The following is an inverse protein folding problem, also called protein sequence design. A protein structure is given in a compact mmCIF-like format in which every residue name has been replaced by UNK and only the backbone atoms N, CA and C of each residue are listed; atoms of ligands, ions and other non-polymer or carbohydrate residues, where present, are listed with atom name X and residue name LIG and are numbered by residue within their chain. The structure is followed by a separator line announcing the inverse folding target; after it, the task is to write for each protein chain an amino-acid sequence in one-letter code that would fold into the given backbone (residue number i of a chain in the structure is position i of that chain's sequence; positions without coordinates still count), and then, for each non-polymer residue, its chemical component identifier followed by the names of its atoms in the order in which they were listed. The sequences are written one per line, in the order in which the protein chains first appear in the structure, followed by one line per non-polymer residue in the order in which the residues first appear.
data_IF_224914576205
#
_entry.id   IF_224914576205
#
_cell.length_a   1.000
_cell.length_b   1.000
_cell.length_c   1.000
_cell.angle_alpha   90.00
_cell.angle_beta   90.00
_cell.angle_gamma   90.00
#
_symmetry.space_group_name_H-M   'P 1'
#
loop_
_entity.id
_entity.type
_entity.pdbx_description
1 polymer ?
#
# COMPACT_ATOMS: atom_id res chain seq x y z
N UNK A 1 -4.05 69.24 9.96
CA UNK A 1 -3.71 68.31 10.37
C UNK A 1 -3.53 67.26 9.47
N UNK A 2 -2.10 66.81 9.07
CA UNK A 2 -1.97 65.57 8.16
C UNK A 2 -1.85 64.80 8.14
N UNK A 3 -3.36 63.57 7.72
CA UNK A 3 -3.05 62.35 8.22
C UNK A 3 -1.86 61.69 7.93
N UNK A 4 -1.42 61.06 8.95
CA UNK A 4 0.34 60.43 8.65
C UNK A 4 -0.27 59.12 7.75
N UNK A 5 0.49 59.26 6.75
CA UNK A 5 0.56 57.77 5.73
C UNK A 5 1.26 57.25 6.74
N UNK A 6 0.77 56.52 7.15
CA UNK A 6 1.59 55.20 8.01
C UNK A 6 2.53 54.40 7.09
N UNK A 7 3.63 54.30 6.68
CA UNK A 7 3.98 52.94 5.64
C UNK A 7 4.19 52.05 6.76
N UNK A 8 3.24 51.38 5.82
CA UNK A 8 2.74 49.57 6.54
C UNK A 8 4.47 49.01 5.79
N UNK A 9 5.38 49.22 7.15
CA UNK A 9 6.48 47.64 6.21
C UNK A 9 6.16 46.81 6.30
N UNK A 10 6.52 46.12 5.49
CA UNK A 10 6.20 45.00 4.90
C UNK A 10 6.79 43.94 6.08
N UNK A 11 6.35 42.73 7.10
CA UNK A 11 6.08 41.67 7.90
C UNK A 11 6.61 40.56 7.63
N UNK A 12 7.42 39.66 8.46
CA UNK A 12 7.68 38.09 8.39
C UNK A 12 6.45 37.66 8.83
N UNK A 13 5.49 36.48 8.33
CA UNK A 13 4.36 36.20 8.16
C UNK A 13 4.85 34.24 8.83
N UNK A 14 4.79 33.77 9.81
CA UNK A 14 5.95 32.64 9.52
C UNK A 14 4.70 31.48 9.82
N UNK A 15 3.39 31.89 9.70
CA UNK A 15 2.18 31.10 10.17
C UNK A 15 1.09 31.38 9.69
N UNK A 16 0.39 30.72 8.84
CA UNK A 16 -0.60 30.82 7.75
C UNK A 16 -0.59 30.71 6.33
N UNK A 17 -1.65 30.43 5.68
CA UNK A 17 -1.57 30.94 4.30
C UNK A 17 -1.60 32.55 3.94
N UNK A 18 -0.82 32.71 3.16
CA UNK A 18 -0.79 34.14 2.71
C UNK A 18 -1.84 34.43 1.21
N UNK A 19 -2.49 34.65 1.17
CA UNK A 19 -3.56 35.11 0.21
C UNK A 19 -3.44 36.30 -0.30
N UNK A 20 -3.68 36.75 -1.65
CA UNK A 20 -3.22 37.17 -3.08
C UNK A 20 -3.72 38.57 -2.13
N UNK A 21 -4.25 39.39 -1.38
CA UNK A 21 -4.61 40.39 -0.80
C UNK A 21 -3.93 40.98 0.18
N UNK A 22 -3.20 39.92 0.73
CA UNK A 22 -2.56 40.33 1.95
C UNK A 22 -0.82 40.03 1.52
N UNK A 23 -0.33 39.83 0.41
CA UNK A 23 0.58 39.80 -0.34
C UNK A 23 1.61 41.20 -0.28
N UNK A 24 1.00 42.49 -0.63
CA UNK A 24 1.36 43.80 -0.49
C UNK A 24 1.98 44.12 0.83
N UNK A 25 1.94 43.18 1.97
CA UNK A 25 2.01 43.77 3.26
C UNK A 25 2.68 42.60 4.11
N UNK A 26 3.76 41.76 3.12
CA UNK A 26 4.11 40.54 3.73
C UNK A 26 5.15 40.14 2.91
N UNK A 27 6.31 39.47 3.60
CA UNK A 27 7.77 39.11 3.15
C UNK A 27 7.26 37.08 2.60
N UNK A 28 7.22 36.66 1.64
CA UNK A 28 6.85 35.54 1.28
C UNK A 28 8.02 35.29 0.10
N UNK A 29 8.21 34.11 0.23
CA UNK A 29 9.15 33.25 -1.43
C UNK A 29 8.43 33.09 -2.19
N UNK A 30 8.61 33.47 -3.41
CA UNK A 30 7.80 33.13 -4.71
C UNK A 30 8.11 32.19 -4.95
N UNK A 31 7.03 31.41 -5.80
CA UNK A 31 7.34 30.00 -6.04
C UNK A 31 6.86 29.61 -7.51
N UNK A 32 6.72 31.17 -8.03
CA UNK A 32 5.93 31.15 -9.52
C UNK A 32 6.68 30.09 -10.38
N UNK A 33 7.84 29.98 -10.80
CA UNK A 33 8.45 29.43 -11.44
C UNK A 33 8.88 27.87 -11.39
N UNK A 34 8.64 27.46 -9.42
CA UNK A 34 8.91 26.22 -9.83
C UNK A 34 7.49 25.23 -9.31
N UNK A 35 6.27 26.45 -10.35
CA UNK A 35 4.99 25.89 -10.22
C UNK A 35 4.73 24.77 -11.66
N UNK A 36 6.01 25.36 -12.55
CA UNK A 36 5.34 24.50 -13.48
C UNK A 36 4.98 23.13 -14.54
N UNK A 37 5.95 22.35 -13.01
CA UNK A 37 5.65 20.97 -12.81
C UNK A 37 4.25 20.91 -11.84
N UNK A 38 3.94 21.67 -11.17
CA UNK A 38 2.73 21.91 -10.55
C UNK A 38 1.40 21.79 -11.41
N UNK A 39 1.73 23.40 -12.51
CA UNK A 39 0.77 23.37 -13.19
C UNK A 39 0.77 21.87 -14.47
N UNK A 40 1.56 21.36 -14.67
CA UNK A 40 1.25 20.33 -15.60
C UNK A 40 0.63 19.25 -15.52
N UNK A 41 0.77 18.89 -13.56
CA UNK A 41 -0.30 17.97 -13.19
C UNK A 41 -1.63 18.16 -13.06
N UNK A 42 -2.32 18.92 -12.49
CA UNK A 42 -1.92 20.10 -12.66
C UNK A 42 -3.00 20.40 -14.19
N UNK A 43 -2.53 20.23 -15.35
CA UNK A 43 -3.22 19.89 -16.44
C UNK A 43 -3.44 18.61 -17.36
N UNK A 44 -2.52 17.33 -16.47
CA UNK A 44 -3.24 16.19 -16.76
C UNK A 44 -4.04 15.31 -16.12
N UNK A 45 -4.81 16.15 -15.27
CA UNK A 45 -5.90 15.87 -14.56
C UNK A 45 -5.52 14.95 -13.35
N UNK A 46 -4.24 15.32 -12.76
CA UNK A 46 -3.84 14.29 -11.60
C UNK A 46 -4.27 15.09 -10.49
N UNK A 47 -4.51 14.23 -9.23
CA UNK A 47 -4.63 14.73 -7.55
C UNK A 47 -3.21 14.95 -7.24
N UNK A 48 -2.62 16.09 -6.53
CA UNK A 48 -1.37 16.43 -6.28
C UNK A 48 -1.53 16.48 -5.23
N UNK A 49 -0.63 15.77 -4.10
CA UNK A 49 -0.60 16.07 -3.00
C UNK A 49 0.82 17.06 -2.35
N UNK A 50 0.52 17.71 -1.98
CA UNK A 50 1.68 18.53 -1.17
C UNK A 50 1.62 18.53 0.03
N UNK A 51 3.46 17.64 0.34
CA UNK A 51 3.71 17.48 1.63
C UNK A 51 4.91 18.93 1.93
N UNK A 52 5.26 19.36 3.13
CA UNK A 52 6.28 19.87 3.71
C UNK A 52 6.02 20.26 4.74
N UNK A 53 7.12 20.83 5.46
CA UNK A 53 6.32 21.34 7.21
C UNK A 53 5.55 22.53 7.18
N UNK A 54 5.47 22.04 8.42
CA UNK A 54 4.34 23.72 8.51
C UNK A 54 4.90 25.08 8.90
N UNK A 55 4.38 26.05 7.98
CA UNK A 55 4.83 27.25 7.40
C UNK A 55 5.60 27.01 6.15
N UNK A 56 5.76 26.13 5.51
CA UNK A 56 6.45 25.86 4.38
C UNK A 56 5.82 26.20 2.80
N UNK A 57 4.84 27.35 2.96
CA UNK A 57 4.46 27.95 1.73
C UNK A 57 3.22 27.18 1.24
N UNK A 58 3.13 26.15 1.87
CA UNK A 58 2.14 24.78 0.99
C UNK A 58 0.86 25.80 0.57
N UNK A 59 0.11 25.98 1.40
CA UNK A 59 -0.97 27.11 1.36
C UNK A 59 -1.29 27.74 0.39
N UNK A 60 0.05 29.11 0.34
CA UNK A 60 0.30 29.95 -0.21
C UNK A 60 0.53 29.54 -1.63
N UNK A 61 1.43 28.18 -2.10
CA UNK A 61 1.70 28.10 -3.24
C UNK A 61 0.51 27.38 -4.41
N UNK A 62 -0.81 26.65 -3.74
CA UNK A 62 -1.57 26.80 -4.09
C UNK A 62 -2.30 27.65 -4.62
N UNK A 63 -2.65 28.70 -3.89
CA UNK A 63 -2.75 30.34 -4.60
C UNK A 63 -2.49 30.60 -5.86
N UNK A 64 -0.96 30.34 -5.77
CA UNK A 64 -0.34 31.53 -7.14
C UNK A 64 -0.53 30.25 -7.81
N UNK A 65 -0.38 29.03 -7.98
CA UNK A 65 -0.62 27.83 -8.88
C UNK A 65 -2.53 27.86 -9.42
N UNK A 66 -3.30 28.50 -8.09
CA UNK A 66 -4.67 29.07 -9.18
C UNK A 66 -4.83 29.93 -9.62
N UNK A 67 -3.74 31.50 -9.46
CA UNK A 67 -3.74 32.18 -10.41
C UNK A 67 -3.15 32.27 -11.52
N UNK A 68 -2.02 31.18 -12.06
CA UNK A 68 -1.11 30.82 -13.24
C UNK A 68 -2.16 29.85 -13.71
N UNK A 69 -3.22 28.97 -13.45
CA UNK A 69 -3.70 28.44 -14.02
C UNK A 69 -5.62 29.08 -14.76
N UNK A 70 -5.76 30.38 -13.69
CA UNK A 70 -6.35 31.07 -14.70
C UNK A 70 -6.00 31.79 -15.66
N UNK A 71 -5.05 32.74 -15.26
CA UNK A 71 -4.26 33.33 -16.79
C UNK A 71 -3.92 31.75 -17.69
N UNK A 72 -4.14 31.02 -17.95
CA UNK A 72 -4.44 29.83 -19.05
C UNK A 72 -5.80 29.66 -19.04
N UNK A 73 -6.71 30.05 -18.52
CA UNK A 73 -8.53 30.27 -19.16
C UNK A 73 -8.80 29.02 -18.28
N UNK A 74 -8.50 28.44 -17.00
CA UNK A 74 -8.83 27.48 -15.85
C UNK A 74 -9.66 28.27 -15.38
N UNK A 75 -10.86 27.88 -14.60
CA UNK A 75 -11.79 27.71 -13.79
C UNK A 75 -11.57 27.16 -12.48
N UNK A 76 -10.79 27.83 -11.33
CA UNK A 76 -10.44 27.14 -10.57
C UNK A 76 -10.91 27.08 -9.13
N UNK A 77 -11.52 26.37 -8.29
CA UNK A 77 -12.22 26.35 -7.10
C UNK A 77 -11.37 26.08 -6.17
N UNK A 78 -11.61 26.89 -4.89
CA UNK A 78 -10.52 26.84 -3.53
C UNK A 78 -11.65 25.87 -2.51
N UNK A 79 -11.41 24.64 -2.11
CA UNK A 79 -12.30 24.28 -0.83
C UNK A 79 -11.58 23.61 0.02
N UNK A 80 -11.61 24.22 0.99
CA UNK A 80 -10.97 23.84 2.79
C UNK A 80 -11.82 22.91 3.66
N UNK A 81 -11.53 21.87 3.46
CA UNK A 81 -12.50 21.12 4.96
C UNK A 81 -11.51 21.40 6.08
N UNK A 82 -11.03 22.40 6.25
CA UNK A 82 -10.43 22.44 7.61
C UNK A 82 -11.23 23.52 8.73
N UNK A 83 -11.82 22.41 9.53
CA UNK A 83 -12.58 22.84 10.70
C UNK A 83 -14.27 22.10 10.54
N UNK A 84 -14.21 21.33 9.27
CA UNK A 84 -15.40 20.86 8.91
C UNK A 84 -15.06 19.49 10.05
N UNK A 85 -16.50 18.73 10.92
CA UNK A 85 -17.01 17.99 10.97
C UNK A 85 -17.44 16.35 10.25
N UNK A 86 -16.20 15.65 9.14
CA UNK A 86 -16.81 14.80 8.46
C UNK A 86 -16.89 13.31 9.31
N UNK A 87 -18.13 13.25 9.87
CA UNK A 87 -18.61 11.84 10.89
C UNK A 87 -19.64 10.79 9.88
N UNK A 88 -19.81 11.32 8.61
CA UNK A 88 -20.44 10.31 7.50
C UNK A 88 -20.45 11.13 6.12
N UNK A 89 -20.61 10.12 5.16
CA UNK A 89 -20.44 10.39 3.99
C UNK A 89 -21.17 10.87 3.15
N UNK A 90 -22.76 11.38 3.76
CA UNK A 90 -23.74 12.41 3.40
C UNK A 90 -23.14 13.36 4.45
N UNK A 91 -22.96 13.51 5.64
CA UNK A 91 -21.87 14.91 6.20
C UNK A 91 -20.98 15.50 5.09
N UNK A 92 -20.17 14.63 4.56
CA UNK A 92 -18.91 14.93 3.65
C UNK A 92 -19.52 15.34 2.65
N UNK A 93 -20.51 14.68 1.73
CA UNK A 93 -21.47 15.19 0.77
C UNK A 93 -21.99 16.52 0.55
N UNK A 94 -22.45 16.77 1.86
CA UNK A 94 -23.45 18.28 2.22
C UNK A 94 -22.63 18.98 3.01
N UNK A 95 -21.20 19.02 3.51
CA UNK A 95 -20.30 20.42 3.79
C UNK A 95 -19.13 20.67 2.43
N UNK A 96 -19.47 19.29 1.70
CA UNK A 96 -18.46 19.93 -0.31
C UNK A 96 -19.31 20.51 -0.48
N UNK A 97 -20.71 20.15 -0.80
CA UNK A 97 -21.66 20.76 -1.47
C UNK A 97 -21.41 22.73 -1.13
N UNK A 98 -21.54 22.42 0.17
CA UNK A 98 -22.07 23.83 0.76
C UNK A 98 -21.08 24.89 1.04
N UNK A 99 -19.67 24.11 1.00
CA UNK A 99 -18.67 25.16 0.13
C UNK A 99 -18.19 25.43 -0.96
N UNK A 100 -18.95 24.66 -1.85
CA UNK A 100 -18.88 24.82 -3.41
C UNK A 100 -19.96 25.56 -4.07
N UNK A 101 -21.09 25.99 -3.19
CA UNK A 101 -22.19 26.89 -3.68
C UNK A 101 -22.16 27.77 -4.55
N UNK A 102 -21.19 28.57 -4.00
CA UNK A 102 -20.45 30.17 -4.54
C UNK A 102 -19.68 29.56 -5.97
N UNK A 103 -19.67 28.30 -6.56
CA UNK A 103 -19.07 28.04 -7.91
C UNK A 103 -20.02 28.00 -9.05
N UNK A 104 -19.68 28.41 -10.27
CA UNK A 104 -20.53 28.47 -11.03
C UNK A 104 -20.70 26.97 -11.60
N UNK A 105 -21.14 25.87 -10.76
CA UNK A 105 -21.46 24.16 -11.61
C UNK A 105 -22.68 24.33 -11.85
N UNK A 106 -22.95 23.40 -12.64
CA UNK A 106 -24.53 23.04 -13.44
C UNK A 106 -25.20 22.22 -12.69
N UNK A 107 -24.51 22.07 -11.05
CA UNK A 107 -25.38 21.03 -10.42
C UNK A 107 -25.03 20.98 -8.88
N UNK A 108 -26.13 20.87 -7.95
CA UNK A 108 -25.69 20.84 -6.51
C UNK A 108 -24.99 19.26 -5.96
N UNK A 109 -23.88 19.80 -5.64
CA UNK A 109 -23.23 19.15 -5.39
C UNK A 109 -23.60 18.49 -3.68
N UNK A 110 -24.21 17.14 -3.64
CA UNK A 110 -24.63 16.70 -2.33
C UNK A 110 -24.64 15.21 -2.25
N UNK A 111 -24.06 14.56 -3.16
CA UNK A 111 -23.53 13.19 -3.17
C UNK A 111 -22.42 12.69 -4.31
N UNK A 112 -22.08 11.82 -3.84
CA UNK A 112 -21.18 11.25 -5.23
C UNK A 112 -21.64 11.14 -7.07
N UNK A 113 -23.04 10.89 -6.77
CA UNK A 113 -23.49 11.20 -8.11
C UNK A 113 -23.36 12.31 -8.66
N UNK A 114 -23.96 13.71 -7.74
CA UNK A 114 -24.05 14.54 -8.08
C UNK A 114 -23.08 15.35 -8.49
N UNK A 115 -21.63 14.99 -7.66
CA UNK A 115 -20.02 15.75 -7.81
C UNK A 115 -19.72 15.13 -9.03
N UNK A 116 -19.87 13.32 -9.35
CA UNK A 116 -19.78 13.47 -11.16
C UNK A 116 -20.31 13.53 -11.85
N UNK A 117 -21.49 14.41 -11.66
CA UNK A 117 -22.66 14.52 -12.74
C UNK A 117 -21.76 15.90 -12.91
N UNK A 118 -21.15 17.41 -11.66
CA UNK A 118 -20.66 18.57 -11.37
C UNK A 118 -19.76 18.40 -12.87
N UNK A 119 -19.16 17.27 -12.29
CA UNK A 119 -17.28 17.13 -12.61
C UNK A 119 -17.37 15.95 -14.26
N UNK A 120 -18.39 15.60 -14.30
CA UNK A 120 -18.55 14.49 -16.04
C UNK A 120 -17.95 15.02 -17.11
N UNK A 121 -16.97 14.09 -18.27
CA UNK A 121 -16.37 14.54 -18.97
C UNK A 121 -16.62 15.90 -19.75
N UNK A 122 -18.16 16.42 -19.99
CA UNK A 122 -17.57 18.20 -20.69
C UNK A 122 -15.86 19.12 -19.51
N UNK A 123 -15.59 18.25 -18.66
CA UNK A 123 -14.29 19.07 -18.04
C UNK A 123 -13.59 17.82 -17.10
N UNK A 124 -12.10 17.70 -17.31
CA UNK A 124 -11.13 16.66 -16.89
C UNK A 124 -10.44 16.84 -15.70
N UNK A 125 -10.66 16.08 -14.47
CA UNK A 125 -9.11 15.62 -13.54
C UNK A 125 -9.75 14.49 -12.66
N UNK A 126 -8.65 13.89 -12.25
CA UNK A 126 -8.27 12.35 -11.67
C UNK A 126 -7.60 12.01 -10.55
N UNK A 127 -7.56 10.76 -9.05
CA UNK A 127 -7.22 9.53 -9.64
C UNK A 127 -6.41 8.76 -9.55
N UNK A 128 -5.60 8.55 -8.80
CA UNK A 128 -4.33 8.03 -8.60
C UNK A 128 -4.01 6.62 -8.96
N UNK A 129 -4.22 5.66 -7.95
CA UNK A 129 -3.90 4.56 -7.85
C UNK A 129 -5.37 3.62 -8.27
N UNK A 130 -6.53 3.92 -7.52
CA UNK A 130 -7.68 3.25 -8.27
C UNK A 130 -7.67 3.91 -10.09
N UNK A 131 -6.94 4.93 -10.38
CA UNK A 131 -7.38 5.10 -12.02
C UNK A 131 -5.78 4.27 -12.28
N UNK A 132 -4.59 3.44 -11.70
CA UNK A 132 -3.57 2.47 -12.28
C UNK A 132 -4.47 1.32 -12.38
N UNK A 133 -5.16 0.79 -11.27
CA UNK A 133 -5.63 -0.42 -11.61
C UNK A 133 -7.12 -0.17 -12.38
N UNK A 134 -7.66 0.30 -12.65
CA UNK A 134 -8.94 0.80 -13.40
C UNK A 134 -8.05 1.34 -14.89
N UNK A 135 -7.24 1.71 -15.35
CA UNK A 135 -6.14 1.82 -16.33
C UNK A 135 -5.53 0.62 -16.75
N UNK A 136 -5.54 -0.27 -15.84
CA UNK A 136 -4.74 -1.80 -16.48
C UNK A 136 -6.02 -2.49 -16.40
N UNK A 137 -7.23 -2.25 -16.02
CA UNK A 137 -8.96 -3.39 -15.77
C UNK A 137 -8.89 -2.97 -17.69
N UNK A 138 -9.05 -1.23 -18.03
CA UNK A 138 -9.47 -0.86 -19.26
C UNK A 138 -8.92 -1.15 -20.49
N UNK A 139 -7.21 -1.81 -20.14
CA UNK A 139 -6.54 -1.55 -21.21
C UNK A 139 -6.33 -3.05 -21.28
N UNK A 140 -6.57 -3.74 -20.27
CA UNK A 140 -5.70 -5.27 -20.96
C UNK A 140 -6.82 -6.24 -20.11
N UNK A 141 -8.07 -5.97 -19.59
CA UNK A 141 -9.18 -6.59 -18.84
C UNK A 141 -10.22 -6.38 -19.28
N UNK A 142 -10.82 -4.85 -20.73
CA UNK A 142 -12.00 -4.27 -21.06
C UNK A 142 -12.16 -5.64 -22.20
N UNK A 143 -11.68 -6.67 -22.57
CA UNK A 143 -12.30 -7.71 -23.35
C UNK A 143 -13.05 -8.72 -22.77
N UNK A 144 -12.48 -8.70 -21.30
CA UNK A 144 -13.28 -9.48 -20.54
C UNK A 144 -14.41 -9.50 -19.75
N UNK A 145 -14.51 -8.43 -19.75
CA UNK A 145 -15.80 -7.17 -19.29
C UNK A 145 -16.77 -7.99 -19.81
N UNK A 146 -17.86 -8.49 -19.11
CA UNK A 146 -19.16 -9.29 -19.11
C UNK A 146 -19.48 -8.11 -19.99
N UNK A 147 -20.84 -8.60 -20.32
CA UNK A 147 -21.75 -7.81 -21.38
C UNK A 147 -23.12 -6.75 -20.38
N UNK A 148 -22.70 -7.01 -19.17
CA UNK A 148 -22.97 -6.03 -18.50
C UNK A 148 -22.51 -5.20 -17.35
N UNK A 149 -21.08 -5.28 -18.02
CA UNK A 149 -20.38 -4.00 -17.46
C UNK A 149 -19.37 -4.51 -16.07
N UNK A 150 -19.79 -5.84 -15.95
CA UNK A 150 -19.20 -6.41 -14.57
C UNK A 150 -17.65 -7.33 -15.31
N UNK A 151 -16.46 -7.20 -14.35
CA UNK A 151 -15.28 -7.44 -14.52
C UNK A 151 -15.57 -8.86 -13.14
N UNK A 152 -15.08 -10.34 -13.52
CA UNK A 152 -15.04 -10.96 -12.50
C UNK A 152 -14.01 -10.92 -11.30
N UNK A 153 -14.48 -11.30 -10.61
CA UNK A 153 -13.58 -11.75 -9.23
C UNK A 153 -12.61 -12.47 -10.08
N UNK A 154 -12.81 -13.60 -10.29
CA UNK A 154 -11.61 -14.76 -11.13
C UNK A 154 -10.59 -13.89 -12.14
N UNK A 155 -11.22 -13.34 -12.44
CA UNK A 155 -10.75 -12.56 -13.80
C UNK A 155 -9.67 -11.72 -13.75
N UNK A 156 -9.96 -10.53 -12.28
CA UNK A 156 -9.01 -9.84 -11.95
C UNK A 156 -8.34 -10.36 -10.80
N UNK A 157 -8.35 -11.33 -10.06
CA UNK A 157 -7.52 -12.14 -9.42
C UNK A 157 -6.43 -12.84 -10.05
N UNK A 158 -6.82 -13.50 -11.39
CA UNK A 158 -5.86 -14.08 -12.51
C UNK A 158 -5.16 -12.69 -13.00
N UNK A 159 -5.45 -11.97 -13.46
CA UNK A 159 -4.55 -11.14 -13.67
C UNK A 159 -3.70 -9.87 -12.94
N UNK A 160 -4.51 -9.77 -11.64
CA UNK A 160 -3.56 -9.30 -10.39
C UNK A 160 -2.33 -10.17 -9.52
N UNK A 161 -2.12 -11.33 -10.11
CA UNK A 161 -1.12 -12.41 -10.21
C UNK A 161 -0.22 -12.19 -10.85
N UNK A 162 -0.60 -12.33 -12.25
CA UNK A 162 0.23 -11.95 -13.33
C UNK A 162 1.54 -10.85 -14.04
N UNK A 163 0.32 -9.96 -13.96
CA UNK A 163 0.99 -9.07 -15.24
C UNK A 163 0.75 -7.65 -14.08
N UNK A 164 -0.14 -7.87 -13.26
CA UNK A 164 -0.51 -6.10 -12.59
C UNK A 164 1.12 -5.54 -11.70
N UNK A 165 2.00 -6.50 -11.07
CA UNK A 165 3.11 -5.93 -10.83
C UNK A 165 3.95 -5.50 -12.02
N UNK A 166 4.04 -6.11 -12.75
CA UNK A 166 5.23 -5.48 -13.97
C UNK A 166 3.99 -4.02 -14.45
N UNK A 167 2.90 -4.34 -14.64
CA UNK A 167 2.12 -3.23 -15.15
C UNK A 167 2.27 -2.02 -14.06
N UNK A 168 2.67 -2.08 -12.91
CA UNK A 168 2.86 -0.96 -11.79
C UNK A 168 4.19 -0.14 -12.20
N UNK A 169 4.96 -1.27 -12.57
CA UNK A 169 6.93 -0.80 -12.63
C UNK A 169 6.73 -0.13 -14.27
N UNK A 170 5.42 -0.29 -15.21
CA UNK A 170 5.80 0.85 -16.20
C UNK A 170 5.72 2.29 -15.80
N UNK A 171 5.19 2.64 -14.50
CA UNK A 171 4.84 3.82 -14.24
C UNK A 171 6.21 4.59 -13.46
N UNK A 172 6.75 5.58 -13.77
CA UNK A 172 8.00 6.36 -13.01
C UNK A 172 8.18 6.64 -11.76
N UNK A 173 7.23 6.64 -10.94
CA UNK A 173 7.32 6.87 -9.60
C UNK A 173 7.54 5.34 -8.76
N UNK A 174 6.75 4.63 -9.26
CA UNK A 174 6.78 3.20 -8.79
C UNK A 174 8.25 2.72 -9.03
N UNK A 175 8.74 3.19 -10.02
CA UNK A 175 10.50 2.63 -10.65
C UNK A 175 10.91 3.10 -9.82
N UNK A 176 10.91 4.62 -9.43
CA UNK A 176 12.33 5.30 -9.16
C UNK A 176 12.19 4.90 -7.22
N UNK A 177 10.97 4.58 -7.09
CA UNK A 177 10.56 3.89 -5.88
C UNK A 177 11.42 2.58 -5.14
N UNK A 178 11.39 1.30 -6.13
CA UNK A 178 11.95 0.34 -6.19
C UNK A 178 13.59 0.75 -6.76
N UNK A 179 13.81 1.72 -7.57
CA UNK A 179 15.46 1.85 -7.45
C UNK A 179 15.64 2.29 -6.10
N UNK A 180 15.58 2.99 -5.86
CA UNK A 180 15.54 3.73 -4.86
C UNK A 180 16.12 3.06 -2.97
N UNK A 181 15.36 2.24 -3.10
CA UNK A 181 14.91 1.15 -1.95
C UNK A 181 15.94 0.19 -2.36
N UNK A 182 16.23 -0.63 -3.32
CA UNK A 182 17.97 -0.96 -4.22
C UNK A 182 19.01 -0.47 -3.59
N UNK A 183 18.91 0.55 -3.38
CA UNK A 183 20.24 1.16 -3.23
C UNK A 183 20.73 0.62 -1.81
N UNK A 184 21.87 0.16 -1.95
CA UNK A 184 22.54 -0.46 -0.53
C UNK A 184 23.02 0.17 0.62
N UNK A 185 22.91 1.99 0.39
CA UNK A 185 23.28 2.93 1.25
C UNK A 185 21.70 3.41 2.41
N UNK A 186 20.19 2.08 1.89
CA UNK A 186 19.10 2.41 1.84
C UNK A 186 18.89 1.14 3.27
N UNK A 187 19.57 0.23 3.54
CA UNK A 187 19.33 -1.47 3.76
C UNK A 187 19.07 -0.82 5.02
N UNK A 188 19.65 -0.17 5.90
CA UNK A 188 18.86 -0.71 7.47
C UNK A 188 17.54 -0.15 7.30
N UNK A 189 17.29 0.74 6.26
CA UNK A 189 15.81 0.79 6.76
C UNK A 189 14.53 -0.38 5.93
N UNK A 190 15.46 -0.56 5.35
CA UNK A 190 14.53 -2.05 4.61
C UNK A 190 14.39 -2.84 5.85
N UNK A 191 15.73 -3.35 6.80
CA UNK A 191 15.98 -4.00 7.93
C UNK A 191 15.08 -3.74 8.99
N UNK A 192 14.77 -1.92 9.18
CA UNK A 192 13.74 -2.18 10.40
C UNK A 192 12.40 -2.11 9.59
N UNK A 193 12.18 -2.17 7.78
CA UNK A 193 10.34 -2.56 7.60
C UNK A 193 10.58 -3.93 7.71
N UNK A 194 11.34 -4.76 7.15
CA UNK A 194 11.32 -6.02 7.44
C UNK A 194 11.26 -7.08 8.75
N UNK A 195 11.97 -5.99 9.54
CA UNK A 195 11.43 -6.64 10.95
C UNK A 195 10.70 -6.12 12.06
N UNK A 196 10.04 -5.44 11.95
CA UNK A 196 8.73 -4.37 12.31
C UNK A 196 8.19 -4.25 11.97
N UNK A 197 8.08 -3.95 10.46
CA UNK A 197 6.39 -2.83 9.90
C UNK A 197 6.13 -4.08 8.38
N UNK A 198 6.48 -4.76 8.03
CA UNK A 198 6.09 -5.42 6.91
C UNK A 198 4.47 -6.04 7.28
N UNK A 199 3.71 -6.20 6.62
CA UNK A 199 2.03 -6.51 6.96
C UNK A 199 0.89 -5.44 8.33
N UNK A 200 1.59 -4.70 8.25
CA UNK A 200 1.43 -3.80 9.53
C UNK A 200 0.89 -2.88 8.98
N UNK A 201 -0.71 -2.61 8.56
CA UNK A 201 -1.66 -2.52 7.88
C UNK A 201 -2.98 -1.40 8.79
N UNK A 202 -3.29 -2.46 10.11
CA UNK A 202 -4.61 -2.20 10.62
C UNK A 202 -4.07 -0.89 11.78
N UNK A 203 -2.74 -1.47 12.64
CA UNK A 203 -2.65 -0.79 13.66
C UNK A 203 -1.08 0.14 13.32
N UNK A 204 -1.07 1.11 14.03
CA UNK A 204 0.43 1.94 13.96
C UNK A 204 1.26 0.79 14.68
N UNK A 205 2.91 0.82 14.49
CA UNK A 205 3.62 0.39 14.88
C UNK A 205 4.76 1.08 15.66
N UNK A 206 5.07 1.21 17.01
CA UNK A 206 6.03 2.11 17.69
C UNK A 206 7.51 2.05 17.76
N UNK A 207 7.89 3.09 16.72
CA UNK A 207 9.51 2.34 16.35
C UNK A 207 10.38 3.17 17.35
N UNK A 208 11.58 3.29 17.52
CA UNK A 208 12.38 3.67 18.75
C UNK A 208 12.94 4.70 17.58
N UNK A 209 13.11 5.97 18.80
CA UNK A 209 13.65 6.75 19.09
C UNK A 209 14.80 7.36 17.64
N UNK A 210 15.90 6.19 18.09
CA UNK A 210 16.90 6.08 16.97
C UNK A 210 16.74 5.62 15.78
N UNK A 211 15.64 4.87 15.49
CA UNK A 211 15.23 4.33 13.71
C UNK A 211 14.31 5.46 13.16
N UNK A 212 13.73 6.50 13.47
CA UNK A 212 12.43 7.20 13.19
C UNK A 212 12.80 7.74 12.16
N UNK A 213 14.40 8.03 11.85
CA UNK A 213 14.55 8.52 11.03
C UNK A 213 14.59 7.76 9.80
N UNK A 214 15.12 6.35 9.65
CA UNK A 214 14.78 5.37 8.79
C UNK A 214 13.24 5.43 8.45
N UNK A 215 12.41 4.97 9.59
CA UNK A 215 11.07 5.40 8.78
C UNK A 215 10.58 6.46 8.52
N UNK A 216 11.06 7.46 9.08
CA UNK A 216 10.61 9.11 8.07
C UNK A 216 11.19 8.93 7.06
N UNK A 217 12.33 8.13 6.26
CA UNK A 217 13.10 7.97 5.22
C UNK A 217 12.09 7.35 3.78
N UNK A 218 11.32 5.45 4.88
CA UNK A 218 10.11 4.99 4.19
C UNK A 218 8.97 5.55 4.20
N UNK A 219 8.70 6.44 4.81
CA UNK A 219 7.19 7.41 4.82
C UNK A 219 7.45 8.76 4.25
N UNK A 220 9.28 9.52 3.28
CA UNK A 220 8.87 10.24 2.19
C UNK A 220 8.75 9.60 1.33
N UNK A 221 8.88 8.41 0.93
CA UNK A 221 9.46 7.02 -0.04
C UNK A 221 8.09 7.17 -0.38
N UNK A 222 6.58 6.87 0.15
CA UNK A 222 5.34 6.62 0.82
C UNK A 222 5.38 5.08 1.01
N UNK A 223 6.24 4.54 1.44
CA UNK A 223 5.94 3.09 1.95
C UNK A 223 5.26 3.24 3.54
N UNK A 224 5.50 4.28 3.98
CA UNK A 224 4.71 3.84 5.18
C UNK A 224 3.92 5.35 5.58
N UNK A 225 3.17 5.33 6.18
CA UNK A 225 2.19 6.19 6.91
C UNK A 225 2.44 6.67 8.27
N UNK A 226 3.01 7.58 9.22
CA UNK A 226 2.75 8.14 10.28
C UNK A 226 1.84 8.46 10.90
N UNK A 227 1.42 8.14 12.39
CA UNK A 227 0.42 8.62 13.13
C UNK A 227 -0.23 9.86 13.04
N UNK A 228 -0.72 10.51 12.71
CA UNK A 228 -1.15 11.63 12.87
C UNK A 228 -1.36 12.66 14.19
N UNK A 229 -1.98 11.67 15.04
CA UNK A 229 -2.57 11.61 16.04
C UNK A 229 -1.01 12.01 17.38
N UNK A 230 0.04 10.30 16.98
CA UNK A 230 0.94 10.80 17.42
C UNK A 230 2.42 10.79 17.11
N UNK A 231 2.65 11.94 16.19
CA UNK A 231 3.46 12.68 15.36
C UNK A 231 5.19 12.12 15.60
N UNK A 232 5.93 11.41 15.78
CA UNK A 232 7.20 11.09 15.57
C UNK A 232 7.17 9.81 15.58
N UNK A 233 6.50 8.86 16.06
CA UNK A 233 7.56 7.48 16.36
C UNK A 233 6.68 6.60 16.08
N UNK A 234 5.23 6.50 15.71
CA UNK A 234 4.47 5.72 15.08
C UNK A 234 3.86 5.66 13.89
N UNK A 235 4.14 4.41 13.06
CA UNK A 235 4.16 4.17 11.93
C UNK A 235 3.10 3.11 10.99
N UNK A 236 2.61 3.08 9.95
CA UNK A 236 2.67 1.76 9.80
C UNK A 236 2.62 1.51 7.75
N UNK A 237 2.34 0.15 7.58
CA UNK A 237 2.58 0.23 5.91
C UNK A 237 1.52 1.30 5.43
N UNK A 238 1.87 2.13 4.24
CA UNK A 238 0.85 2.78 3.56
C UNK A 238 -0.32 1.92 2.53
N UNK A 239 0.12 0.87 1.85
CA UNK A 239 -0.83 0.22 1.32
C UNK A 239 -0.68 -0.96 0.88
N UNK A 240 -2.02 -2.23 1.39
CA UNK A 240 -1.15 -3.63 1.20
C UNK A 240 -0.42 -3.75 -0.51
N UNK A 241 -0.62 -2.97 -1.55
CA UNK A 241 0.01 -2.92 -2.59
C UNK A 241 1.10 -2.33 -2.65
N UNK A 242 1.47 -1.75 -2.14
CA UNK A 242 2.94 -1.04 -2.12
C UNK A 242 3.58 -1.92 -0.87
N UNK A 243 3.26 -2.83 -0.40
CA UNK A 243 3.90 -4.16 0.75
C UNK A 243 3.93 -5.10 -0.25
N UNK A 244 2.86 -5.73 -1.12
CA UNK A 244 3.56 -6.55 -1.62
C UNK A 244 4.53 -6.44 -2.78
N UNK A 245 4.35 -4.97 -3.84
CA UNK A 245 5.37 -4.78 -4.35
C UNK A 245 6.65 -4.66 -4.19
N UNK A 246 7.17 -4.20 -2.84
CA UNK A 246 8.19 -4.12 -1.70
C UNK A 246 9.14 -5.75 -1.91
N UNK A 247 7.64 -6.66 -1.25
CA UNK A 247 7.95 -8.21 -0.75
C UNK A 247 8.93 -8.74 -2.71
N UNK A 248 7.98 -8.73 -3.38
CA UNK A 248 7.85 -8.96 -4.42
C UNK A 248 9.25 -8.59 -5.46
N UNK A 249 9.39 -7.50 -5.42
CA UNK A 249 10.66 -6.76 -6.41
C UNK A 249 11.85 -6.09 -5.40
N UNK A 250 11.68 -5.58 -4.50
CA UNK A 250 12.83 -5.44 -3.32
C UNK A 250 13.31 -6.06 -2.57
N UNK A 251 12.97 -7.02 -1.83
CA UNK A 251 13.56 -7.88 -0.77
C UNK A 251 14.29 -8.57 -1.24
N UNK A 252 13.54 -9.45 -2.07
CA UNK A 252 14.72 -10.55 -2.97
C UNK A 252 15.75 -10.07 -3.40
N UNK A 253 16.06 -9.24 -3.88
CA UNK A 253 17.11 -8.40 -4.43
C UNK A 253 17.92 -8.11 -3.07
N UNK A 254 17.50 -7.47 -2.38
CA UNK A 254 18.58 -7.31 -1.28
C UNK A 254 18.89 -7.69 -0.27
N UNK A 255 18.14 -9.05 -0.19
CA UNK A 255 18.88 -10.48 0.88
C UNK A 255 18.40 -11.43 -0.22
N UNK A 256 19.60 -11.66 -1.20
CA UNK A 256 19.49 -12.92 -1.96
C UNK A 256 19.61 -14.14 -1.49
N UNK A 257 19.61 -14.85 -0.24
CA UNK A 257 20.21 -15.62 0.19
C UNK A 257 19.25 -16.95 0.23
N UNK A 258 19.08 -17.97 -0.75
CA UNK A 258 18.70 -18.98 -1.15
C UNK A 258 19.31 -20.21 -1.59
N UNK A 259 18.64 -21.08 -1.72
CA UNK A 259 19.21 -22.44 -2.27
C UNK A 259 20.50 -22.38 -3.42
N UNK A 260 21.08 -22.63 -3.87
CA UNK A 260 21.90 -22.74 -4.78
C UNK A 260 22.43 -24.46 -5.67
N UNK A 261 21.48 -25.32 -5.33
CA UNK A 261 21.11 -26.57 -5.81
C UNK A 261 20.07 -26.39 -6.94
N UNK A 262 19.83 -27.49 -7.94
CA UNK A 262 18.61 -27.72 -8.65
C UNK A 262 17.30 -27.41 -7.90
N UNK A 263 16.40 -26.76 -8.36
CA UNK A 263 14.75 -27.31 -7.90
C UNK A 263 14.83 -28.81 -7.95
N UNK A 264 14.09 -29.38 -6.29
CA UNK A 264 13.72 -30.43 -6.41
C UNK A 264 12.76 -31.15 -7.40
N UNK A 265 12.85 -31.94 -7.92
CA UNK A 265 12.01 -32.77 -8.95
C UNK A 265 11.66 -33.88 -8.09
N UNK A 266 9.86 -34.09 -8.50
CA UNK A 266 9.63 -35.57 -8.53
C UNK A 266 8.47 -35.69 -9.32
N UNK A 267 8.60 -36.84 -10.24
CA UNK A 267 7.54 -37.30 -11.15
C UNK A 267 7.41 -36.09 -12.36
N UNK A 268 8.51 -35.53 -12.43
CA UNK A 268 8.23 -34.18 -13.56
C UNK A 268 8.06 -33.18 -13.22
N UNK A 269 7.08 -33.26 -11.53
CA UNK A 269 7.19 -31.69 -11.41
C UNK A 269 7.52 -31.17 -9.75
N UNK A 270 7.37 -29.76 -9.58
CA UNK A 270 8.22 -29.39 -8.65
C UNK A 270 7.90 -30.57 -6.84
N UNK A 271 9.00 -31.17 -6.31
CA UNK A 271 8.79 -31.62 -5.00
C UNK A 271 9.00 -30.32 -4.06
N UNK A 272 7.43 -29.48 -3.39
CA UNK A 272 7.66 -28.89 -2.35
C UNK A 272 8.04 -29.40 -1.26
N UNK A 273 7.90 -30.41 -0.69
CA UNK A 273 8.22 -31.00 0.36
C UNK A 273 10.00 -30.69 1.23
N UNK A 274 10.55 -31.11 -0.30
CA UNK A 274 11.97 -31.25 -0.59
C UNK A 274 12.19 -29.60 -0.20
N UNK A 275 11.21 -29.07 -1.44
CA UNK A 275 11.95 -27.04 -1.49
C UNK A 275 11.92 -26.29 -0.72
N UNK A 276 10.53 -26.95 0.27
CA UNK A 276 10.06 -26.29 1.68
C UNK A 276 11.28 -26.52 2.84
N UNK A 277 11.62 -27.86 2.36
CA UNK A 277 12.94 -28.43 3.84
C UNK A 277 13.70 -27.49 3.33
N UNK A 278 14.22 -27.77 2.46
CA UNK A 278 15.70 -26.89 1.52
C UNK A 278 15.56 -25.12 2.08
N UNK A 279 14.58 -24.58 1.26
CA UNK A 279 13.95 -23.25 1.90
C UNK A 279 14.15 -22.87 3.36
N UNK A 280 13.91 -23.42 4.25
CA UNK A 280 13.83 -23.62 5.46
C UNK A 280 15.60 -23.19 5.94
N UNK A 281 16.50 -24.01 5.10
CA UNK A 281 17.90 -23.29 6.10
C UNK A 281 18.49 -22.34 5.26
N UNK A 282 17.44 -21.57 4.82
CA UNK A 282 18.10 -20.14 4.40
C UNK A 282 17.37 -18.96 5.20
N UNK A 283 16.37 -19.29 5.96
CA UNK A 283 15.71 -18.29 6.66
C UNK A 283 16.61 -17.61 7.71
N UNK A 284 16.36 -16.54 7.54
CA UNK A 284 17.02 -15.38 8.84
C UNK A 284 16.77 -15.48 10.00
N UNK A 285 17.96 -16.35 10.83
CA UNK A 285 17.55 -16.79 12.26
C UNK A 285 17.31 -15.73 13.39
N UNK A 286 17.64 -14.61 12.89
CA UNK A 286 18.15 -13.58 13.64
C UNK A 286 16.27 -12.91 13.55
N UNK A 287 15.94 -12.81 12.31
CA UNK A 287 14.82 -11.68 12.47
C UNK A 287 13.49 -13.19 12.86
N UNK A 288 13.39 -14.55 13.21
CA UNK A 288 12.54 -15.23 13.55
C UNK A 288 13.28 -15.73 15.10
N UNK A 289 13.52 -15.19 15.46
CA UNK A 289 14.55 -15.35 17.46
C UNK A 289 13.82 -14.04 17.96
N UNK A 290 13.96 -12.86 17.11
CA UNK A 290 13.33 -11.36 17.34
C UNK A 290 11.89 -11.36 17.23
N UNK A 291 11.06 -12.03 16.75
CA UNK A 291 9.86 -11.38 16.15
C UNK A 291 8.64 -11.83 17.36
N UNK A 292 8.83 -12.48 18.23
CA UNK A 292 8.43 -12.64 19.65
C UNK A 292 8.11 -10.91 20.30
N UNK A 293 9.32 -10.12 19.92
CA UNK A 293 9.66 -9.26 20.58
C UNK A 293 9.03 -7.86 19.63
N UNK A 294 9.19 -8.23 18.40
CA UNK A 294 8.85 -6.77 16.74
C UNK A 294 7.94 -7.13 16.52
N UNK A 295 7.10 -8.34 16.44
CA UNK A 295 6.22 -8.93 15.20
C UNK A 295 5.33 -10.10 15.93
N UNK A 296 4.40 -9.58 16.73
CA UNK A 296 3.78 -10.92 17.63
C UNK A 296 2.85 -11.20 17.85
N UNK A 297 1.99 -12.50 17.41
CA UNK A 297 0.31 -12.34 17.99
C UNK A 297 0.40 -13.49 19.60
N UNK A 298 -0.48 -12.73 20.11
CA UNK A 298 -0.73 -13.66 21.55
C UNK A 298 -1.00 -15.28 21.27
N UNK A 299 -0.74 -16.23 21.65
CA UNK A 299 -0.98 -18.03 21.17
C UNK A 299 -2.13 -17.99 23.03
N UNK A 300 -3.39 -17.09 22.11
CA UNK A 300 -4.01 -17.47 23.48
C UNK A 300 -4.77 -18.52 23.68
N UNK A 301 -4.67 -19.83 22.47
CA UNK A 301 -5.25 -21.13 22.22
C UNK A 301 -4.28 -22.12 22.50
N UNK A 302 -3.14 -21.91 22.73
CA UNK A 302 -2.34 -23.09 22.86
C UNK A 302 -1.71 -22.65 24.16
N UNK A 303 -0.75 -23.96 24.74
CA UNK A 303 0.16 -23.37 25.52
C UNK A 303 1.24 -23.30 24.98
N UNK A 304 2.59 -22.37 25.21
CA UNK A 304 4.19 -22.10 24.75
C UNK A 304 4.62 -21.63 25.77
N UNK A 305 5.96 -22.89 26.58
CA UNK A 305 6.51 -22.94 26.94
C UNK A 305 5.58 -23.35 28.70
N UNK A 306 5.13 -23.90 28.13
CA UNK A 306 4.09 -24.13 29.65
C UNK A 306 2.63 -23.40 29.62
N UNK A 307 3.01 -22.04 29.08
CA UNK A 307 1.90 -21.03 29.65
C UNK A 307 0.87 -20.68 28.17
N UNK A 308 -0.08 -19.93 28.63
CA UNK A 308 -0.94 -19.34 27.19
C UNK A 308 -0.57 -17.87 27.09
N UNK A 309 -0.89 -17.12 26.03
CA UNK A 309 -0.93 -15.58 25.82
C UNK A 309 0.60 -15.50 25.47
N UNK A 310 0.91 -16.37 25.43
CA UNK A 310 2.79 -16.25 25.32
C UNK A 310 2.81 -15.64 24.01
N UNK A 311 3.54 -14.64 23.76
CA UNK A 311 4.49 -13.70 22.28
C UNK A 311 5.02 -14.76 21.68
N UNK A 312 4.50 -15.19 20.43
CA UNK A 312 4.89 -15.73 19.53
C UNK A 312 4.74 -15.36 18.34
N UNK A 313 5.86 -15.26 17.29
CA UNK A 313 6.33 -14.91 15.56
C UNK A 313 4.86 -14.50 14.98
N UNK A 314 4.29 -13.82 14.12
CA UNK A 314 2.93 -13.92 13.52
C UNK A 314 3.52 -14.55 12.34
N UNK A 315 2.75 -14.55 11.21
CA UNK A 315 2.33 -15.72 10.39
C UNK A 315 3.63 -15.00 9.29
N UNK A 316 3.24 -13.58 9.21
CA UNK A 316 3.89 -12.87 8.26
C UNK A 316 5.22 -12.61 8.02
N UNK A 317 6.13 -13.16 9.09
CA UNK A 317 7.41 -13.37 9.34
C UNK A 317 7.99 -14.32 8.98
N UNK A 318 7.49 -15.78 8.74
CA UNK A 318 7.51 -16.86 8.34
C UNK A 318 7.21 -16.74 6.71
N UNK A 319 6.06 -15.95 6.09
CA UNK A 319 5.35 -15.93 4.64
C UNK A 319 6.58 -14.98 3.81
N UNK A 320 7.13 -14.30 4.72
CA UNK A 320 8.13 -13.05 3.68
C UNK A 320 9.36 -13.84 4.11
N UNK A 321 9.92 -14.41 4.55
CA UNK A 321 11.13 -15.25 4.31
C UNK A 321 11.08 -16.46 3.52
N UNK A 322 9.94 -17.14 3.56
CA UNK A 322 10.07 -18.52 2.92
C UNK A 322 9.82 -17.59 0.96
N UNK A 323 9.17 -16.62 0.96
CA UNK A 323 8.71 -15.88 -0.81
C UNK A 323 9.85 -15.52 -0.95
N UNK A 324 10.68 -14.42 -0.53
CA UNK A 324 11.85 -14.35 -0.61
C UNK A 324 13.08 -15.09 -1.12
N UNK A 325 12.93 -16.80 -0.35
CA UNK A 325 14.41 -17.49 -0.58
C UNK A 325 14.01 -18.58 -1.72
N UNK A 326 12.18 -18.60 -1.86
CA UNK A 326 11.72 -19.31 -3.30
C UNK A 326 12.27 -18.26 -4.32
N UNK A 327 11.47 -17.13 -4.21
CA UNK A 327 11.71 -16.23 -5.41
C UNK A 327 13.18 -16.01 -5.62
N UNK A 328 14.14 -16.05 -5.17
CA UNK A 328 15.39 -16.12 -5.52
C UNK A 328 16.39 -17.39 -5.81
N UNK A 329 15.29 -18.52 -5.40
CA UNK A 329 16.01 -19.79 -5.56
C UNK A 329 15.20 -20.17 -6.89
N UNK A 330 13.70 -20.16 -6.94
CA UNK A 330 12.97 -21.19 -8.18
C UNK A 330 12.65 -19.66 -9.38
N UNK A 331 12.57 -18.53 -9.14
CA UNK A 331 12.27 -17.72 -10.09
C UNK A 331 13.96 -17.15 -10.85
N UNK A 332 14.46 -17.17 -10.34
CA UNK A 332 15.70 -16.68 -10.92
C UNK A 332 16.83 -17.85 -11.57
N UNK A 333 16.44 -18.82 -11.33
CA UNK A 333 17.36 -20.36 -11.29
C UNK A 333 16.23 -21.34 -12.12
N UNK A 334 14.94 -21.35 -12.38
CA UNK A 334 14.08 -22.31 -12.85
C UNK A 334 12.89 -21.95 -13.59
N UNK A 335 13.02 -20.22 -13.72
CA UNK A 335 12.27 -19.93 -14.91
C UNK A 335 10.31 -19.96 -13.97
N UNK A 336 10.25 -20.08 -12.27
CA UNK A 336 9.15 -20.04 -11.54
C UNK A 336 8.46 -18.94 -11.58
N UNK A 337 7.44 -18.40 -11.73
CA UNK A 337 6.50 -17.10 -11.23
C UNK A 337 6.41 -17.42 -9.43
N UNK A 338 7.23 -16.53 -8.56
CA UNK A 338 6.89 -17.04 -6.79
C UNK A 338 6.26 -15.47 -6.59
N UNK A 339 4.68 -15.74 -6.42
CA UNK A 339 4.01 -14.88 -5.54
C UNK A 339 3.54 -14.44 -4.60
N UNK A 340 4.19 -13.25 -4.26
CA UNK A 340 3.54 -13.64 -2.48
C UNK A 340 1.97 -12.75 -2.10
N UNK A 341 1.26 -13.33 -0.85
CA UNK A 341 -0.28 -12.41 -1.04
C UNK A 341 -1.07 -12.04 -1.91
N UNK A 342 -1.93 -13.43 -1.98
CA UNK A 342 -3.14 -13.02 -3.07
C UNK A 342 -4.35 -12.46 -2.11
N UNK A 343 -5.11 -11.46 -2.70
CA UNK A 343 -6.32 -11.09 -2.14
C UNK A 343 -7.63 -12.09 -2.57
N UNK A 344 -8.40 -12.55 -1.89
CA UNK A 344 -9.63 -13.44 -2.00
C UNK A 344 -10.80 -13.32 -1.24
N UNK A 345 -12.02 -13.20 -1.47
CA UNK A 345 -12.88 -13.12 -0.66
C UNK A 345 -13.35 -14.22 0.15
N UNK A 346 -13.93 -13.68 1.74
CA UNK A 346 -14.25 -15.12 2.40
C UNK A 346 -15.56 -14.69 2.66
N UNK A 347 -16.66 -15.77 1.41
CA UNK A 347 -17.60 -15.78 1.17
C UNK A 347 -18.22 -16.90 2.47
N UNK A 348 -17.40 -17.76 3.74
CA UNK A 348 -17.71 -18.38 4.58
C UNK A 348 -18.39 -18.21 5.75
N UNK A 349 -18.23 -16.60 6.30
CA UNK A 349 -18.46 -16.00 7.46
C UNK A 349 -20.64 -15.46 7.07
N UNK A 350 -21.27 -16.78 7.41
CA UNK A 350 -22.54 -15.98 7.33
C UNK A 350 -23.35 -14.81 8.76
N UNK A 351 -23.38 -14.05 8.72
CA UNK A 351 -23.29 -13.26 9.90
C UNK A 351 -22.56 -11.63 9.78
N UNK A 352 -23.34 -10.60 10.22
CA UNK A 352 -23.41 -9.32 10.20
C UNK A 352 -22.32 -8.79 10.37
N UNK A 353 -21.04 -9.39 10.16
CA UNK A 353 -19.75 -9.02 10.50
C UNK A 353 -18.96 -8.51 8.80
N UNK A 354 -19.32 -7.84 8.19
CA UNK A 354 -18.05 -7.58 6.96
C UNK A 354 -17.37 -8.55 6.52
N UNK A 355 -17.47 -9.22 5.50
CA UNK A 355 -16.73 -10.06 4.78
C UNK A 355 -15.13 -9.49 4.93
N UNK A 356 -14.39 -10.35 5.73
CA UNK A 356 -13.16 -10.63 6.09
C UNK A 356 -12.44 -11.77 5.05
N UNK A 357 -11.83 -10.37 3.97
CA UNK A 357 -10.69 -10.96 3.02
C UNK A 357 -10.40 -11.85 3.57
N UNK A 358 -10.02 -13.05 2.50
CA UNK A 358 -9.26 -14.24 3.13
C UNK A 358 -7.68 -14.17 2.07
N UNK A 359 -6.93 -13.43 2.79
CA UNK A 359 -5.46 -14.05 1.95
C UNK A 359 -5.18 -15.17 1.67
N UNK A 360 -4.56 -15.62 0.16
CA UNK A 360 -3.73 -16.76 0.23
C UNK A 360 -2.06 -16.25 -0.04
N UNK A 361 -1.32 -17.06 0.82
CA UNK A 361 0.03 -16.44 1.03
C UNK A 361 1.22 -16.76 0.44
N UNK A 362 0.85 -17.45 -1.20
CA UNK A 362 1.60 -17.76 -1.89
C UNK A 362 1.35 -18.66 -3.19
N UNK A 363 1.88 -18.29 -4.47
CA UNK A 363 1.45 -19.21 -5.85
C UNK A 363 2.65 -19.36 -6.70
N UNK A 364 3.28 -20.17 -7.12
CA UNK A 364 4.09 -20.41 -8.00
C UNK A 364 3.33 -21.21 -8.86
N UNK A 365 3.65 -20.61 -9.91
CA UNK A 365 3.64 -21.18 -11.50
C UNK A 365 4.82 -20.97 -12.17
N UNK A 366 4.74 -22.03 -13.19
CA UNK A 366 5.60 -22.31 -14.44
C UNK A 366 4.89 -22.74 -15.87
N UNK A 367 5.06 -21.82 -16.86
CA UNK A 367 4.25 -22.35 -18.38
C UNK A 367 4.69 -23.86 -18.52
N UNK A 368 3.43 -24.52 -18.20
CA UNK A 368 3.52 -25.71 -18.79
C UNK A 368 3.74 -26.77 -17.66
N UNK A 369 4.01 -25.87 -16.46
CA UNK A 369 3.57 -26.73 -15.21
C UNK A 369 2.93 -26.68 -14.09
N UNK A 370 2.69 -27.24 -13.28
CA UNK A 370 1.42 -27.37 -12.31
C UNK A 370 1.13 -25.98 -11.39
N UNK A 371 0.55 -25.65 -11.21
CA UNK A 371 0.30 -24.32 -10.13
C UNK A 371 0.20 -24.83 -8.99
N UNK A 372 0.96 -24.13 -8.02
CA UNK A 372 1.08 -24.86 -6.46
C UNK A 372 0.42 -23.54 -5.85
N UNK A 373 -0.16 -23.61 -4.83
CA UNK A 373 -0.41 -22.81 -3.57
C UNK A 373 -0.18 -22.71 -2.63
N UNK A 374 0.84 -22.11 -1.57
CA UNK A 374 1.06 -22.47 -0.38
C UNK A 374 0.24 -21.39 0.86
N UNK A 375 -0.02 -21.69 1.99
CA UNK A 375 -0.84 -21.25 3.17
C UNK A 375 -0.02 -21.29 4.23
N UNK A 376 0.29 -20.18 4.79
CA UNK A 376 0.96 -20.63 6.32
C UNK A 376 0.18 -19.79 7.58
N UNK A 377 0.41 -20.57 8.46
CA UNK A 377 0.05 -20.49 9.41
C UNK A 377 1.44 -20.33 11.23
N UNK A 378 0.85 -19.50 11.60
CA UNK A 378 1.97 -19.32 13.06
C UNK A 378 1.17 -19.80 14.11
N UNK A 379 1.67 -21.16 15.29
CA UNK A 379 1.50 -21.32 16.35
C UNK A 379 -0.53 -20.97 16.32
N UNK A 380 -1.30 -21.97 15.42
CA UNK A 380 -2.30 -22.36 16.08
C UNK A 380 -2.84 -23.28 16.39
N UNK A 381 -3.88 -23.63 17.20
CA UNK A 381 -4.38 -24.79 17.46
C UNK A 381 -5.10 -25.69 16.43
N UNK A 382 -4.89 -27.27 16.85
CA UNK A 382 -5.25 -28.20 15.69
C UNK A 382 -6.31 -28.17 15.02
N UNK A 383 -7.32 -27.77 15.97
CA UNK A 383 -8.89 -27.38 15.32
C UNK A 383 -8.32 -26.12 14.19
N UNK A 384 -7.77 -25.03 14.44
CA UNK A 384 -7.67 -23.74 13.29
C UNK A 384 -6.89 -24.58 12.17
N UNK A 385 -5.61 -25.03 12.62
CA UNK A 385 -5.35 -25.98 11.79
C UNK A 385 -5.98 -26.30 10.08
N UNK A 386 -6.87 -27.58 10.87
CA UNK A 386 -7.97 -28.39 9.83
C UNK A 386 -9.15 -27.64 9.30
N UNK A 387 -9.17 -26.61 10.00
CA UNK A 387 -10.08 -25.41 8.83
C UNK A 387 -9.36 -24.67 7.75
N UNK A 388 -8.11 -24.57 7.82
CA UNK A 388 -7.45 -23.99 6.41
C UNK A 388 -7.16 -25.25 5.80
N UNK A 389 -6.53 -26.32 6.22
CA UNK A 389 -6.27 -27.67 5.55
C UNK A 389 -7.64 -27.76 4.56
N UNK A 390 -9.20 -27.77 5.59
CA UNK A 390 -10.32 -27.85 4.60
C UNK A 390 -10.77 -26.99 3.80
N UNK A 391 -9.89 -25.82 3.57
CA UNK A 391 -10.38 -24.86 2.70
C UNK A 391 -9.57 -24.50 1.54
N UNK A 392 -8.30 -24.93 1.38
CA UNK A 392 -7.13 -25.10 0.73
C UNK A 392 -7.93 -25.86 -0.68
N UNK A 393 -8.65 -26.80 -1.10
CA UNK A 393 -9.11 -27.39 -1.87
C UNK A 393 -10.06 -26.34 -2.87
N UNK A 394 -10.77 -25.50 -1.90
CA UNK A 394 -11.61 -24.23 -2.81
C UNK A 394 -10.88 -22.84 -3.64
N UNK A 395 -9.53 -22.44 -3.10
CA UNK A 395 -8.59 -21.65 -3.43
C UNK A 395 -7.58 -22.89 -4.87
N UNK A 396 -7.40 -24.40 -4.56
CA UNK A 396 -6.77 -24.94 -5.69
C UNK A 396 -7.78 -24.88 -6.74
N UNK A 397 -9.22 -24.94 -6.33
CA UNK A 397 -9.77 -25.36 -7.68
C UNK A 397 -9.88 -24.10 -8.71
N UNK A 398 -10.54 -22.44 -7.64
CA UNK A 398 -10.38 -21.14 -8.20
C UNK A 398 -8.97 -20.54 -9.24
N UNK A 399 -7.71 -21.64 -8.70
CA UNK A 399 -6.76 -21.25 -9.94
C UNK A 399 -6.50 -22.64 -10.77
N UNK A 400 -7.04 -23.08 -11.15
CA UNK A 400 -6.88 -24.58 -11.57
C UNK A 400 -5.43 -25.13 -11.10
N UNK A 401 -5.18 -24.85 -9.36
CA UNK A 401 -3.67 -25.55 -9.22
C UNK A 401 -4.03 -26.84 -9.12
N UNK A 402 -3.11 -27.62 -9.11
CA UNK A 402 -2.83 -29.40 -9.02
C UNK A 402 -2.18 -29.28 -7.62
N UNK A 403 -1.73 -28.56 -6.89
CA UNK A 403 -1.38 -28.67 -5.34
C UNK A 403 -1.68 -27.43 -4.44
N UNK A 404 -1.51 -27.60 -2.91
CA UNK A 404 -1.79 -26.80 -2.32
C UNK A 404 -1.35 -27.63 -0.95
N UNK A 405 -0.63 -26.31 -0.35
CA UNK A 405 0.43 -26.64 0.78
C UNK A 405 -0.13 -26.22 1.70
N UNK A 406 -0.31 -26.55 2.79
CA UNK A 406 -0.46 -25.99 4.76
C UNK A 406 0.63 -25.93 5.00
N UNK A 407 1.38 -24.72 5.23
CA UNK A 407 2.78 -24.89 6.11
C UNK A 407 2.01 -24.25 7.83
N UNK A 408 2.40 -24.97 8.62
CA UNK A 408 2.17 -24.81 10.12
C UNK A 408 3.29 -24.35 10.76
N UNK A 409 3.78 -23.28 11.04
CA UNK A 409 5.53 -22.84 12.13
C UNK A 409 4.36 -23.17 13.18
N UNK A 410 4.78 -24.05 14.46
CA UNK A 410 3.94 -23.86 15.51
C UNK A 410 5.14 -24.04 16.62
N UNK A 411 5.01 -22.64 18.06
CA UNK A 411 5.58 -22.89 19.26
C UNK A 411 4.94 -23.91 19.81
N UNK A 412 3.82 -24.22 19.65
CA UNK A 412 2.80 -25.00 20.89
C UNK A 412 3.85 -26.08 21.49
N UNK A 413 3.76 -26.58 22.53
CA UNK A 413 4.36 -27.27 23.89
C UNK A 413 3.74 -29.33 22.51
N UNK A 414 4.62 -29.98 22.88
CA UNK A 414 4.24 -30.85 22.26
C UNK A 414 4.07 -32.03 23.26
N UNK A 415 2.42 -32.39 22.69
CA UNK A 415 1.32 -32.77 23.29
C UNK A 415 2.18 -34.07 24.63
#
# INVERSE_FOLDING_TARGET
TQLISTKRFKEWHVNSTIFPERRPYYYYADQTEQNQSLIEQIAKGQFVRMYGPRASGKSSRVWQAMEQLASHGYECIYVTLEGSRLTSEEIFWQSLGQLMKDSRLPVIVDSSSSFRQAFSPSFPRHAGLVCLCGRAIHRHLYPDISEGGTLSLETWEKFATTDLHGLILEYPTFRKLVDTLMMGKHRDALDLLRSKLMGAFDDYVKIDFDHCRLAGFLTAEGVLQSDPLRESTNFKMSSPLVDALIRQLVIPKVYPSAPNMPAPMRNGSLDMLITLQEALKFVDKDLIRLAPDRVFKLAEKVRVDGLRNRRVPREIVYDQEIMRILTNWLAKQHEYSVIGQWHTEDTTKKGNVKGKYKLLDGVIKKPGEPTIILEFLATNERSDVKVHVNKTPLYKNRLSAEAAWVIHFTREDLP
#
